data_IF_372763917529
#
_entry.id   IF_372763917529
#
_cell.length_a   1.000
_cell.length_b   1.000
_cell.length_c   1.000
_cell.angle_alpha   90.00
_cell.angle_beta   90.00
_cell.angle_gamma   90.00
#
_symmetry.space_group_name_H-M   'P 1'
#
loop_
_entity.id
_entity.type
_entity.pdbx_description
1 polymer ?
#
# COMPACT_ATOMS: atom_id res chain seq x y z
N UNK A 1 14.38 15.10 -1.55
CA UNK A 1 13.07 15.06 -2.16
C UNK A 1 12.73 13.23 -1.61
N UNK A 2 11.28 12.92 -1.53
CA UNK A 2 11.08 11.63 -1.13
C UNK A 2 10.93 11.03 -2.66
N UNK A 3 11.39 9.86 -2.53
CA UNK A 3 11.41 9.07 -4.19
C UNK A 3 10.19 8.77 -3.87
N UNK A 4 9.39 9.31 -5.51
CA UNK A 4 8.21 8.61 -5.74
C UNK A 4 8.11 7.40 -6.55
N UNK A 5 7.20 5.94 -6.41
CA UNK A 5 7.27 5.17 -7.31
C UNK A 5 5.76 5.49 -8.12
N UNK A 6 6.09 5.29 -9.37
CA UNK A 6 4.97 5.32 -10.70
C UNK A 6 4.65 4.26 -11.44
N UNK A 7 3.53 3.66 -11.37
CA UNK A 7 2.70 2.77 -12.25
C UNK A 7 2.08 3.21 -12.83
N UNK A 8 1.57 3.02 -14.20
CA UNK A 8 0.29 3.04 -14.59
C UNK A 8 -0.65 4.55 -14.73
N UNK A 9 -0.36 5.42 -14.29
CA UNK A 9 -0.83 6.25 -13.81
C UNK A 9 -0.91 6.56 -12.12
N UNK A 10 -0.41 5.78 -11.58
CA UNK A 10 -0.44 5.61 -9.64
C UNK A 10 0.63 6.22 -9.54
N UNK A 11 0.34 7.09 -8.31
CA UNK A 11 1.74 7.41 -7.47
C UNK A 11 1.96 6.94 -6.12
N UNK A 12 2.77 6.59 -5.66
CA UNK A 12 3.05 5.81 -4.37
C UNK A 12 4.30 7.02 -3.70
N UNK A 13 3.71 8.20 -2.86
CA UNK A 13 4.73 8.53 -2.18
C UNK A 13 5.41 7.83 -1.39
N UNK A 14 6.69 7.32 -1.34
CA UNK A 14 7.49 7.01 0.05
C UNK A 14 7.37 7.69 1.46
N UNK A 15 6.83 7.42 2.10
CA UNK A 15 6.29 8.41 3.38
C UNK A 15 5.58 7.40 4.27
N UNK A 16 5.50 7.50 5.51
CA UNK A 16 4.85 7.19 6.62
C UNK A 16 3.27 7.40 6.52
N UNK A 17 3.46 8.64 5.83
CA UNK A 17 1.71 8.72 5.53
C UNK A 17 1.08 7.85 4.49
N UNK A 18 1.78 7.33 3.83
CA UNK A 18 1.46 6.43 2.28
C UNK A 18 1.69 4.59 2.56
N UNK A 19 2.31 4.39 3.37
CA UNK A 19 3.10 3.66 3.33
C UNK A 19 2.37 2.64 4.68
N UNK A 20 2.02 1.67 5.04
CA UNK A 20 2.11 1.39 6.18
C UNK A 20 2.24 -0.10 6.22
N UNK A 21 3.37 -0.68 7.09
CA UNK A 21 3.59 -1.82 7.29
C UNK A 21 4.24 -2.94 8.60
N UNK A 22 3.09 -3.79 8.89
CA UNK A 22 3.34 -3.76 10.27
C UNK A 22 4.33 -5.04 10.45
N UNK A 23 5.21 -4.69 10.51
CA UNK A 23 6.79 -5.25 10.53
C UNK A 23 6.74 -5.63 11.78
N UNK A 24 6.16 -6.43 12.85
CA UNK A 24 6.23 -7.17 14.16
C UNK A 24 5.90 -7.93 13.68
N UNK A 25 5.37 -8.76 12.46
CA UNK A 25 4.18 -9.74 12.16
C UNK A 25 5.00 -9.94 10.75
N UNK A 26 5.59 -11.27 10.91
CA UNK A 26 5.88 -12.12 9.46
C UNK A 26 4.38 -12.71 8.64
N UNK A 27 4.16 -12.65 7.83
CA UNK A 27 3.09 -12.74 7.20
C UNK A 27 3.13 -14.30 6.13
N UNK A 28 4.47 -14.29 5.90
CA UNK A 28 5.13 -15.63 4.62
C UNK A 28 6.59 -15.11 4.85
N UNK A 29 7.47 -15.69 3.65
CA UNK A 29 8.81 -15.70 3.27
C UNK A 29 8.97 -15.82 2.28
N UNK A 30 10.01 -15.76 1.70
CA UNK A 30 10.52 -15.35 0.12
C UNK A 30 10.96 -16.75 0.73
N UNK A 31 11.33 -17.81 -1.28
CA UNK A 31 12.66 -18.51 -0.43
C UNK A 31 13.62 -18.35 -0.39
N UNK A 32 14.16 -17.38 -0.58
CA UNK A 32 15.29 -17.22 -0.01
C UNK A 32 15.26 -16.60 1.53
N UNK A 33 13.99 -16.90 2.03
CA UNK A 33 13.99 -17.16 3.74
C UNK A 33 13.39 -15.14 4.33
N UNK A 34 13.61 -14.75 3.42
CA UNK A 34 13.48 -13.14 3.81
C UNK A 34 12.00 -13.01 4.26
N UNK A 35 11.76 -11.93 5.59
CA UNK A 35 10.50 -12.14 6.12
C UNK A 35 9.67 -11.32 5.27
N UNK A 36 8.32 -11.27 5.06
CA UNK A 36 7.48 -10.36 4.74
C UNK A 36 6.12 -9.81 5.31
N UNK A 37 6.31 -8.81 5.59
CA UNK A 37 4.86 -8.37 6.13
C UNK A 37 3.92 -7.84 5.52
N UNK A 38 2.71 -7.87 6.16
CA UNK A 38 1.52 -7.17 5.67
C UNK A 38 1.54 -5.57 5.49
N UNK A 39 0.97 -5.47 4.22
CA UNK A 39 1.75 -3.87 4.07
C UNK A 39 0.39 -3.51 3.16
N UNK A 40 0.35 -1.85 3.73
CA UNK A 40 -1.05 -1.32 3.07
C UNK A 40 -0.31 -0.34 2.17
N UNK A 41 -0.64 0.38 1.49
CA UNK A 41 -0.37 1.42 0.46
C UNK A 41 -1.25 2.34 -0.34
N UNK A 42 -1.34 3.75 0.32
CA UNK A 42 -1.66 4.46 -0.14
C UNK A 42 -1.60 4.98 -1.74
N UNK A 43 -1.98 4.96 -2.78
CA UNK A 43 -1.59 5.05 -4.09
C UNK A 43 -2.61 6.74 -3.89
N UNK A 44 -1.74 7.67 -5.05
CA UNK A 44 -2.81 8.81 -5.57
C UNK A 44 -2.97 8.45 -7.05
N UNK A 45 -3.82 8.56 -7.64
CA UNK A 45 -4.60 8.80 -8.82
C UNK A 45 -5.74 9.71 -9.19
N UNK A 46 -4.57 10.85 -9.90
CA UNK A 46 -4.92 12.53 -9.98
C UNK A 46 -5.32 12.97 -8.59
N UNK A 47 -6.97 13.18 -8.17
CA UNK A 47 -6.94 13.44 -6.89
C UNK A 47 -7.56 12.65 -6.19
N UNK A 48 -7.46 11.32 -6.53
CA UNK A 48 -8.25 10.12 -5.60
C UNK A 48 -6.98 8.85 -5.36
N UNK A 49 -7.47 8.88 -3.50
CA UNK A 49 -6.38 7.90 -2.97
C UNK A 49 -7.21 6.88 -3.24
N UNK A 50 -5.98 5.82 -3.67
CA UNK A 50 -6.83 3.76 -4.10
C UNK A 50 -5.74 3.09 -2.65
N UNK A 51 -6.28 2.11 -2.13
CA UNK A 51 -5.82 1.64 -0.97
C UNK A 51 -5.21 0.58 -1.57
N UNK A 52 -3.79 -0.32 -1.63
CA UNK A 52 -3.67 -1.55 -1.85
C UNK A 52 -3.27 -2.39 -0.93
N UNK A 53 -3.64 -3.50 -0.77
CA UNK A 53 -2.62 -4.57 0.06
C UNK A 53 -1.58 -5.46 -0.55
N UNK A 54 -0.70 -6.02 -0.15
CA UNK A 54 -0.08 -7.24 -0.23
C UNK A 54 1.02 -7.75 0.73
N UNK A 55 2.28 -8.03 0.38
CA UNK A 55 3.24 -8.76 1.73
C UNK A 55 4.45 -8.23 0.94
N UNK A 56 5.16 -7.61 1.60
CA UNK A 56 6.59 -7.00 1.30
C UNK A 56 7.84 -7.14 2.26
N UNK A 57 8.64 -7.16 2.05
CA UNK A 57 10.15 -6.81 2.55
C UNK A 57 9.89 -5.31 3.41
N UNK A 58 10.35 -5.31 4.48
CA UNK A 58 10.44 -3.91 4.98
C UNK A 58 11.31 -3.05 4.49
N UNK A 59 10.68 -1.91 3.95
CA UNK A 59 10.98 -1.01 3.12
C UNK A 59 11.59 -1.05 2.09
N UNK A 60 11.53 -2.34 1.34
CA UNK A 60 11.54 -2.68 -0.41
C UNK A 60 10.54 -2.18 -0.94
N UNK A 61 11.25 -1.13 -2.30
CA UNK A 61 10.22 -0.35 -3.11
C UNK A 61 10.35 -0.95 -4.24
N UNK A 62 11.07 -2.52 -4.40
CA UNK A 62 10.08 -3.81 -5.37
C UNK A 62 9.10 -3.99 -5.28
N UNK A 63 9.07 -4.73 -3.88
CA UNK A 63 7.98 -5.27 -3.28
C UNK A 63 6.77 -4.28 -3.73
N UNK A 64 6.54 -2.85 -3.10
CA UNK A 64 5.94 -2.00 -2.92
C UNK A 64 5.67 -1.80 -4.61
N UNK A 65 6.33 -1.76 -5.44
CA UNK A 65 6.01 -1.93 -7.37
C UNK A 65 4.87 -2.83 -7.29
N UNK A 66 5.50 -4.27 -7.36
CA UNK A 66 4.14 -5.48 -7.35
C UNK A 66 3.18 -5.19 -6.75
N UNK A 67 3.06 -5.04 -5.35
CA UNK A 67 1.70 -4.80 -4.73
C UNK A 67 1.03 -3.41 -5.48
N UNK A 68 1.48 -2.21 -6.00
CA UNK A 68 0.80 -1.64 -6.89
C UNK A 68 0.26 -1.78 -8.53
N UNK A 69 0.79 -2.85 -8.64
CA UNK A 69 0.52 -3.62 -10.13
C UNK A 69 -0.23 -4.97 -9.64
N UNK A 70 -0.04 -5.87 -8.66
CA UNK A 70 -0.47 -6.85 -8.45
C UNK A 70 -1.56 -6.98 -7.23
N UNK A 71 -1.17 -6.33 -6.70
CA UNK A 71 -1.85 -6.11 -4.84
C UNK A 71 -3.97 -6.24 -4.96
N UNK A 72 -4.43 -6.90 -3.91
CA UNK A 72 -5.50 -6.44 -3.97
C UNK A 72 -6.00 -4.88 -3.45
N UNK A 73 -6.93 -4.36 -4.40
CA UNK A 73 -7.60 -3.47 -3.78
C UNK A 73 -8.70 -2.85 -3.58
N UNK A 74 -8.79 -2.07 -2.04
CA UNK A 74 -10.32 -1.66 -1.21
C UNK A 74 -10.63 -0.52 -1.73
N UNK A 75 -11.61 -0.18 -1.80
CA UNK A 75 -12.17 0.95 -1.63
C UNK A 75 -13.43 1.34 -0.56
N UNK A 76 -13.37 2.13 -0.02
CA UNK A 76 -14.03 2.22 1.11
C UNK A 76 -15.59 2.36 1.20
N UNK A 77 -16.06 1.58 1.96
CA UNK A 77 -17.54 1.74 1.86
C UNK A 77 -18.38 3.18 2.38
N UNK A 78 -18.36 3.64 1.15
CA UNK A 78 -18.77 5.25 1.62
C UNK A 78 -20.38 5.57 2.09
N UNK A 79 -21.08 4.35 2.52
CA UNK A 79 -22.29 4.35 3.34
C UNK A 79 -21.27 4.79 5.13
N UNK A 80 -20.46 4.16 5.30
CA UNK A 80 -19.82 4.35 6.85
C UNK A 80 -19.33 6.09 6.82
N UNK A 81 -19.24 6.83 5.69
CA UNK A 81 -19.22 8.13 6.06
C UNK A 81 -20.36 8.84 6.25
N UNK A 82 -21.76 8.45 5.91
CA UNK A 82 -22.89 9.11 5.94
C UNK A 82 -23.51 9.23 7.18
N UNK A 83 -23.21 8.31 8.14
CA UNK A 83 -23.33 8.84 9.49
C UNK A 83 -23.13 10.14 10.50
N UNK A 84 -23.85 11.20 9.70
CA UNK A 84 -23.44 12.58 10.57
C UNK A 84 -24.37 13.79 10.06
N UNK A 85 -24.81 13.66 9.17
CA UNK A 85 -26.04 14.90 8.98
C UNK A 85 -27.17 14.79 9.75
N UNK A 86 -26.94 14.88 10.86
CA UNK A 86 -28.16 15.60 11.95
C UNK A 86 -28.08 17.28 11.86
#
# INVERSE_FOLDING_TARGET
MAADIQVNGLVLPINDTHIHQRRGVTAARTEAGEPLHFTVLKCVDGRYTKTYCGLARVDNTDDFLKIMEWGDHFEPIASWYQEGTQ
#
